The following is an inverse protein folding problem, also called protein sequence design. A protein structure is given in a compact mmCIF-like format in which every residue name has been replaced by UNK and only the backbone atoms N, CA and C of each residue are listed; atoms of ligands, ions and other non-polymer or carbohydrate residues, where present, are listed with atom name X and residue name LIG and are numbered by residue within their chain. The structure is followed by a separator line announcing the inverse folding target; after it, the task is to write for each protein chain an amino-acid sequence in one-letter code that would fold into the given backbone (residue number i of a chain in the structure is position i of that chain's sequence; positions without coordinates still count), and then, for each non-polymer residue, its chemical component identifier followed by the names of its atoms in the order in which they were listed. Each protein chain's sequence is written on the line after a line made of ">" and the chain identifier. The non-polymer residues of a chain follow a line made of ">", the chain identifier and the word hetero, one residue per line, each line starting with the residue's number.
data_IF_231188085105
#
_entry.id   IF_231188085105
#
_cell.length_a   1.000
_cell.length_b   1.000
_cell.length_c   1.000
_cell.angle_alpha   90.00
_cell.angle_beta   90.00
_cell.angle_gamma   90.00
#
_symmetry.space_group_name_H-M   'P 1'
#
loop_
_entity.id
_entity.type
_entity.pdbx_description
1 polymer ?
#
# COMPACT_ATOMS: atom_id res chain seq x y z
N UNK A 1 -21.31 4.51 18.51
CA UNK A 1 -21.09 3.07 18.25
C UNK A 1 -20.27 3.10 16.92
N UNK A 2 -19.27 2.12 16.77
CA UNK A 2 -18.46 1.86 15.42
C UNK A 2 -18.18 0.38 15.54
N UNK A 3 -19.07 -0.25 14.53
CA UNK A 3 -18.28 -1.96 14.21
C UNK A 3 -17.50 -1.80 13.23
N UNK A 4 -16.77 -2.78 13.04
CA UNK A 4 -15.60 -3.22 12.15
C UNK A 4 -15.21 -4.40 11.44
N UNK A 5 -15.74 -4.84 10.65
CA UNK A 5 -15.77 -6.44 10.04
C UNK A 5 -14.65 -6.42 8.78
N UNK A 6 -13.60 -6.51 9.42
CA UNK A 6 -12.55 -6.53 8.15
C UNK A 6 -12.41 -7.93 7.73
N UNK A 7 -12.19 -8.46 6.51
CA UNK A 7 -12.41 -9.77 5.92
C UNK A 7 -11.29 -10.06 4.65
N UNK A 8 -10.51 -11.08 5.43
CA UNK A 8 -9.25 -11.25 4.90
C UNK A 8 -9.24 -13.11 4.46
N UNK A 9 -8.42 -13.42 3.36
CA UNK A 9 -7.95 -14.74 4.07
C UNK A 9 -7.68 -15.49 5.10
N UNK A 10 -8.46 -16.81 5.01
CA UNK A 10 -7.59 -17.60 6.48
C UNK A 10 -6.16 -17.77 6.32
N UNK A 11 -5.10 -17.88 6.72
CA UNK A 11 -3.85 -18.12 6.82
C UNK A 11 -3.33 -18.50 8.51
N UNK A 12 -2.68 -19.39 8.39
CA UNK A 12 -1.08 -19.92 9.66
C UNK A 12 -0.18 -19.67 9.42
N UNK A 13 0.41 -18.23 10.20
CA UNK A 13 -0.32 -17.85 11.22
C UNK A 13 -1.30 -16.79 10.87
N UNK A 14 -2.31 -16.17 11.27
CA UNK A 14 -3.37 -15.40 11.06
C UNK A 14 -2.98 -14.07 10.93
N UNK A 15 -3.64 -13.29 9.99
CA UNK A 15 -3.13 -11.62 9.53
C UNK A 15 -3.42 -10.94 10.94
N UNK A 16 -4.36 -11.23 11.70
CA UNK A 16 -5.19 -10.38 12.95
C UNK A 16 -4.78 -10.64 14.05
N UNK A 17 -3.89 -9.53 14.64
CA UNK A 17 -3.35 -10.31 16.07
C UNK A 17 -3.71 -8.92 17.35
N UNK A 18 -4.49 -9.74 18.19
CA UNK A 18 -5.19 -8.40 18.79
C UNK A 18 -4.03 -7.88 20.11
N UNK A 19 -4.04 -6.80 20.22
CA UNK A 19 -3.03 -5.74 21.21
C UNK A 19 -3.64 -5.12 21.84
N UNK A 20 -3.26 -4.83 23.07
CA UNK A 20 -3.76 -3.74 24.14
C UNK A 20 -2.26 -2.99 24.49
N UNK A 21 -2.46 -1.92 23.77
CA UNK A 21 -1.08 -1.00 24.56
C UNK A 21 -0.96 -0.24 24.91
N UNK A 22 -0.56 -0.06 26.37
CA UNK A 22 -0.74 1.21 27.32
C UNK A 22 0.61 1.68 27.58
N UNK A 23 1.48 2.90 27.27
CA UNK A 23 2.01 3.51 28.31
C UNK A 23 1.35 4.97 29.10
N UNK A 24 1.76 4.82 30.39
CA UNK A 24 1.22 5.30 31.60
C UNK A 24 1.13 7.09 31.38
N UNK A 25 0.05 7.52 30.93
CA UNK A 25 -0.20 8.97 30.84
C UNK A 25 -0.11 9.44 29.48
N UNK A 26 -0.09 8.48 28.58
CA UNK A 26 0.52 8.72 26.94
C UNK A 26 -0.40 7.88 25.91
N UNK A 27 -0.65 6.77 26.56
CA UNK A 27 -1.27 5.64 25.13
C UNK A 27 -1.80 4.72 26.37
N UNK A 28 -3.40 4.53 25.85
CA UNK A 28 -4.23 3.56 26.19
C UNK A 28 -4.88 3.00 24.58
N UNK A 29 -4.48 2.22 24.21
CA UNK A 29 -5.22 1.47 22.78
C UNK A 29 -5.36 0.08 22.69
N UNK A 30 -6.10 0.11 22.14
CA UNK A 30 -6.82 -1.61 21.51
C UNK A 30 -7.33 -2.34 20.50
N UNK A 31 -6.70 -2.73 19.91
CA UNK A 31 -7.52 -3.46 18.85
C UNK A 31 -6.72 -4.43 18.10
N UNK A 32 -6.97 -4.46 16.90
CA UNK A 32 -6.46 -5.30 16.12
C UNK A 32 -4.62 -4.58 14.82
N UNK A 33 -3.96 -5.86 15.55
CA UNK A 33 -2.38 -5.43 14.75
C UNK A 33 -2.40 -6.32 13.36
N UNK A 34 -1.25 -5.66 12.80
CA UNK A 34 -0.52 -7.42 11.72
C UNK A 34 0.33 -7.50 12.32
N UNK A 35 1.21 -8.61 11.97
CA UNK A 35 2.63 -8.80 12.34
C UNK A 35 3.58 -8.15 12.20
N UNK A 36 4.36 -7.93 12.73
CA UNK A 36 5.52 -6.56 12.52
C UNK A 36 5.44 -5.39 12.73
N UNK A 37 3.89 -5.45 12.99
CA UNK A 37 3.78 -3.69 13.17
C UNK A 37 3.45 -3.12 14.77
N UNK A 38 3.88 -2.45 15.05
CA UNK A 38 4.07 -1.78 16.78
C UNK A 38 2.86 -0.94 17.27
N UNK A 39 1.84 -1.10 16.16
CA UNK A 39 0.84 -0.05 16.63
C UNK A 39 -0.62 -0.55 15.72
N UNK A 40 -1.76 -0.07 16.69
CA UNK A 40 -2.81 -0.37 16.69
C UNK A 40 -3.89 -0.07 15.43
N UNK A 41 -3.66 -0.84 13.94
CA UNK A 41 -4.41 -0.52 12.73
C UNK A 41 -6.30 -0.23 12.93
N UNK A 42 -6.87 -1.12 13.59
CA UNK A 42 -8.33 -0.72 13.67
C UNK A 42 -8.43 -1.03 15.30
N UNK A 43 -9.39 -0.39 16.00
CA UNK A 43 -9.91 -0.55 17.18
C UNK A 43 -10.23 0.83 18.14
N UNK A 44 -10.04 0.84 18.98
CA UNK A 44 -10.04 2.87 19.89
C UNK A 44 -8.90 3.05 20.71
N UNK A 45 -8.82 4.27 21.18
CA UNK A 45 -8.35 4.64 22.47
C UNK A 45 -9.36 5.48 23.03
N UNK A 46 -9.01 5.93 24.17
CA UNK A 46 -9.96 6.11 25.27
C UNK A 46 -11.46 7.30 24.45
N UNK A 47 -10.67 7.75 23.83
CA UNK A 47 -11.62 9.39 22.85
C UNK A 47 -12.25 8.82 21.33
N UNK A 48 -11.87 8.01 20.65
CA UNK A 48 -12.18 7.65 19.23
C UNK A 48 -12.07 6.27 19.16
N UNK A 49 -13.17 5.56 18.03
CA UNK A 49 -12.75 4.50 17.43
C UNK A 49 -12.47 4.44 16.06
N UNK A 50 -12.03 3.62 15.47
CA UNK A 50 -11.41 3.56 13.95
C UNK A 50 -11.54 2.03 13.41
N UNK A 51 -12.23 1.82 11.93
CA UNK A 51 -11.68 0.84 11.78
C UNK A 51 -11.37 1.23 9.73
N UNK A 52 -10.76 -0.14 8.83
CA UNK A 52 -10.89 0.16 7.67
C UNK A 52 -11.49 -1.09 6.97
N UNK A 53 -11.57 -0.76 5.47
CA UNK A 53 -11.73 -1.38 4.66
C UNK A 53 -10.87 -0.85 3.16
N UNK A 54 -10.90 -1.88 2.18
CA UNK A 54 -10.62 -1.53 1.37
C UNK A 54 -11.32 -0.94 0.14
N UNK A 55 -10.55 0.07 -0.52
CA UNK A 55 -11.79 1.39 -1.38
C UNK A 55 -11.58 0.44 -2.43
N UNK A 56 -10.80 -0.51 -3.15
CA UNK A 56 -10.70 -1.10 -4.68
C UNK A 56 -10.56 0.17 -5.85
N UNK A 57 -9.71 1.55 -5.61
CA UNK A 57 -9.52 1.95 -6.62
C UNK A 57 -8.61 1.82 -7.43
N UNK A 58 -8.82 1.93 -8.40
CA UNK A 58 -7.64 1.69 -9.42
C UNK A 58 -6.28 2.79 -9.49
N UNK A 59 -5.12 2.06 -8.87
CA UNK A 59 -3.84 2.28 -8.20
C UNK A 59 -2.89 2.30 -9.02
N UNK A 60 -3.10 1.44 -10.16
CA UNK A 60 -1.89 0.74 -11.42
C UNK A 60 -2.29 1.21 -12.84
N UNK A 61 -1.42 2.02 -13.34
CA UNK A 61 -1.39 2.15 -14.86
C UNK A 61 -0.61 0.86 -15.77
N UNK A 62 -0.85 0.60 -16.60
CA UNK A 62 -0.16 -0.31 -17.58
C UNK A 62 0.57 0.11 -19.07
N UNK A 63 1.47 0.15 -19.45
CA UNK A 63 1.98 0.66 -20.41
C UNK A 63 2.89 -0.15 -21.08
N UNK A 64 2.57 -0.28 -22.44
CA UNK A 64 3.18 -0.78 -23.74
C UNK A 64 4.42 -0.20 -23.87
N UNK A 65 5.94 -1.22 -23.72
CA UNK A 65 7.08 -0.26 -23.78
C UNK A 65 7.46 -1.04 -25.59
N UNK A 66 8.17 -0.21 -26.27
CA UNK A 66 9.28 -0.69 -27.22
C UNK A 66 10.59 -0.72 -26.62
N UNK A 67 11.41 -2.02 -26.85
CA UNK A 67 12.23 -2.17 -26.05
C UNK A 67 13.68 -2.63 -27.53
N UNK A 68 14.83 -1.85 -27.28
CA UNK A 68 15.81 -2.43 -28.10
C UNK A 68 16.16 -3.61 -28.06
N UNK A 69 16.80 -4.69 -29.15
CA UNK A 69 16.95 -6.03 -29.24
C UNK A 69 17.84 -6.48 -28.21
N UNK A 70 18.58 -6.21 -27.43
CA UNK A 70 19.52 -6.32 -25.95
C UNK A 70 18.76 -5.77 -24.77
N UNK A 71 17.74 -5.74 -25.19
CA UNK A 71 16.86 -4.90 -23.74
C UNK A 71 17.72 -3.96 -22.81
N UNK A 72 18.52 -3.43 -23.50
CA UNK A 72 19.13 -1.98 -22.20
C UNK A 72 18.69 -0.85 -22.35
N UNK A 73 17.77 -0.65 -23.56
CA UNK A 73 16.90 0.75 -23.99
C UNK A 73 15.50 0.31 -24.13
N UNK A 74 14.77 1.56 -23.77
CA UNK A 74 13.36 1.48 -23.97
C UNK A 74 13.13 2.72 -25.13
N UNK A 75 11.95 2.49 -25.59
CA UNK A 75 11.58 4.29 -26.64
C UNK A 75 10.60 4.87 -25.67
N UNK A 76 10.95 6.07 -25.39
CA UNK A 76 9.76 7.07 -24.97
C UNK A 76 10.30 8.63 -25.37
N UNK A 77 9.05 9.37 -25.81
CA UNK A 77 8.61 10.34 -26.43
C UNK A 77 9.71 10.70 -27.51
N UNK A 78 9.47 9.25 -28.64
CA UNK A 78 10.62 9.19 -29.65
C UNK A 78 11.97 8.81 -29.58
N UNK A 79 12.89 8.52 -28.44
CA UNK A 79 14.04 9.20 -27.58
C UNK A 79 14.54 7.43 -27.44
N UNK A 80 15.22 6.92 -27.56
CA UNK A 80 16.04 5.71 -26.82
C UNK A 80 16.55 6.02 -25.52
N UNK A 81 15.78 5.91 -24.18
CA UNK A 81 16.36 5.63 -22.92
C UNK A 81 16.56 4.74 -22.21
N UNK A 82 17.93 4.69 -21.35
CA UNK A 82 18.50 3.18 -20.86
C UNK A 82 17.34 2.79 -19.61
N UNK A 83 17.48 1.61 -19.75
CA UNK A 83 16.76 0.42 -18.64
C UNK A 83 17.20 0.49 -17.63
N UNK A 84 16.68 0.55 -16.26
CA UNK A 84 17.14 0.52 -15.20
C UNK A 84 17.35 -1.18 -14.85
N UNK A 85 18.64 -1.45 -15.07
CA UNK A 85 18.47 -3.46 -14.99
C UNK A 85 19.05 -3.82 -13.73
N UNK A 86 18.24 -4.40 -13.38
CA UNK A 86 18.55 -4.90 -11.65
C UNK A 86 18.93 -6.71 -11.93
N UNK A 87 19.90 -7.32 -11.55
CA UNK A 87 20.51 -8.88 -11.52
C UNK A 87 20.13 -9.19 -10.34
N UNK A 88 19.21 -9.84 -9.73
CA UNK A 88 18.54 -10.44 -8.50
C UNK A 88 19.00 -12.25 -8.73
N UNK A 89 19.54 -12.67 -7.42
CA UNK A 89 20.27 -14.07 -7.45
C UNK A 89 19.57 -14.37 -6.51
N UNK A 90 19.00 -15.51 -6.73
CA UNK A 90 17.90 -16.42 -5.75
C UNK A 90 18.54 -17.91 -5.72
N UNK A 91 18.69 -17.49 -4.83
CA UNK A 91 19.67 -19.15 -4.08
C UNK A 91 18.40 -20.03 -3.87
N UNK A 92 18.57 -21.08 -4.75
CA UNK A 92 17.06 -22.35 -4.19
C UNK A 92 17.61 -23.50 -3.35
N UNK A 93 16.69 -23.83 -2.91
CA UNK A 93 16.76 -25.03 -2.06
C UNK A 93 17.91 -26.22 -2.60
N UNK A 94 18.65 -26.43 -1.95
CA UNK A 94 19.87 -27.34 -2.68
C UNK A 94 21.26 -26.29 -3.27
N UNK A 95 21.03 -25.24 -3.16
CA UNK A 95 22.01 -24.23 -2.92
C UNK A 95 22.61 -23.87 -4.29
N UNK A 96 21.68 -24.20 -5.62
CA UNK A 96 21.57 -23.35 -6.64
C UNK A 96 21.62 -22.11 -6.86
N UNK A 97 21.80 -21.34 -7.82
CA UNK A 97 21.72 -20.22 -7.74
C UNK A 97 21.08 -19.82 -9.62
N UNK A 98 19.94 -19.24 -9.08
CA UNK A 98 19.20 -18.93 -10.68
C UNK A 98 19.68 -17.37 -10.40
N UNK A 99 19.68 -16.72 -11.43
CA UNK A 99 19.65 -15.29 -11.48
C UNK A 99 18.49 -14.78 -12.39
N UNK A 100 18.21 -13.69 -12.40
CA UNK A 100 16.68 -12.98 -12.72
C UNK A 100 17.21 -11.73 -13.16
N UNK A 101 17.16 -11.20 -14.66
CA UNK A 101 17.45 -9.84 -14.69
C UNK A 101 16.12 -9.34 -14.62
N UNK A 102 15.63 -8.33 -13.96
CA UNK A 102 14.79 -7.25 -13.57
C UNK A 102 14.80 -6.08 -14.48
N UNK A 103 14.02 -5.73 -15.17
CA UNK A 103 14.27 -4.19 -15.87
C UNK A 103 12.91 -3.47 -15.94
N UNK A 104 13.69 -1.72 -15.65
CA UNK A 104 12.63 -1.02 -15.04
C UNK A 104 12.89 0.38 -16.27
N UNK A 105 11.76 0.59 -16.19
CA UNK A 105 11.33 1.71 -17.00
C UNK A 105 11.04 3.21 -15.92
N UNK A 106 11.63 4.63 -16.61
CA UNK A 106 10.87 5.53 -15.52
C UNK A 106 9.22 5.25 -14.53
N UNK A 107 8.96 4.26 -15.24
CA UNK A 107 7.44 3.86 -14.83
C UNK A 107 7.26 3.10 -13.94
N UNK A 108 8.46 2.36 -13.91
CA UNK A 108 8.27 1.06 -12.89
C UNK A 108 9.08 -0.03 -13.74
N UNK A 109 8.44 -1.23 -13.02
CA UNK A 109 8.88 -2.28 -13.66
C UNK A 109 8.50 -3.44 -14.74
N UNK A 110 9.17 -3.71 -15.76
CA UNK A 110 8.72 -4.53 -16.93
C UNK A 110 8.14 -5.83 -16.24
N UNK A 111 6.41 -6.22 -16.12
CA UNK A 111 6.17 -7.36 -15.67
C UNK A 111 5.90 -8.60 -16.43
N UNK A 112 5.49 -8.58 -17.83
CA UNK A 112 5.79 -9.29 -19.14
C UNK A 112 6.27 -10.33 -18.66
N UNK A 113 7.25 -10.42 -18.63
CA UNK A 113 8.24 -11.86 -18.31
C UNK A 113 7.93 -12.53 -17.86
N UNK A 114 6.78 -12.18 -16.08
CA UNK A 114 6.53 -12.96 -15.19
C UNK A 114 4.78 -13.89 -15.62
N UNK A 115 4.70 -13.28 -16.57
CA UNK A 115 2.98 -13.66 -16.84
C UNK A 115 3.11 -14.22 -18.38
N UNK A 116 3.84 -14.24 -19.08
CA UNK A 116 3.98 -15.54 -20.54
C UNK A 116 3.56 -14.24 -20.87
N UNK A 117 3.23 -13.43 -21.04
CA UNK A 117 2.46 -11.88 -22.50
C UNK A 117 3.63 -12.02 -23.16
N UNK A 118 3.62 -12.77 -24.25
CA UNK A 118 4.10 -12.48 -25.49
C UNK A 118 4.39 -11.73 -26.89
N UNK A 119 3.16 -10.88 -26.77
CA UNK A 119 3.25 -10.01 -27.43
C UNK A 119 4.02 -8.23 -27.43
N UNK A 120 3.64 -7.86 -26.38
CA UNK A 120 4.85 -6.51 -26.11
C UNK A 120 5.50 -6.43 -24.51
N UNK A 121 6.24 -5.97 -24.06
CA UNK A 121 6.72 -5.17 -22.90
C UNK A 121 5.99 -4.52 -22.14
N UNK A 122 5.44 -5.03 -21.13
CA UNK A 122 4.24 -4.32 -20.65
C UNK A 122 5.39 -4.13 -18.33
N UNK A 123 5.23 -2.49 -19.09
CA UNK A 123 5.29 -2.15 -17.48
C UNK A 123 4.27 -1.28 -16.58
N UNK A 124 4.55 -1.34 -15.33
CA UNK A 124 3.53 -0.98 -14.74
C UNK A 124 3.69 0.16 -14.15
N UNK A 125 3.31 1.02 -13.94
CA UNK A 125 3.17 2.25 -13.00
C UNK A 125 2.23 1.77 -11.77
N UNK A 126 2.67 1.39 -10.52
CA UNK A 126 1.82 1.53 -9.29
C UNK A 126 2.14 1.99 -8.31
N UNK A 127 1.01 2.55 -7.79
CA UNK A 127 1.30 3.57 -6.64
C UNK A 127 1.54 3.13 -5.20
N UNK A 128 0.99 1.91 -5.36
CA UNK A 128 2.20 1.50 -4.23
C UNK A 128 3.79 1.55 -3.94
N UNK A 129 4.49 2.03 -5.39
CA UNK A 129 5.94 1.93 -5.47
C UNK A 129 6.57 3.41 -4.87
N UNK A 130 5.20 4.92 -4.93
CA UNK A 130 5.61 5.66 -4.64
C UNK A 130 5.45 6.46 -2.84
N UNK A 131 6.41 7.19 -2.68
CA UNK A 131 6.65 7.45 -0.87
C UNK A 131 4.92 7.48 -0.63
N UNK A 132 4.80 6.67 0.27
CA UNK A 132 3.80 7.20 1.42
C UNK A 132 3.80 6.56 3.07
N UNK A 133 3.32 6.70 4.16
CA UNK A 133 3.63 6.95 5.23
C UNK A 133 2.30 6.34 6.00
N UNK A 134 2.16 5.42 6.15
CA UNK A 134 1.27 4.40 6.89
C UNK A 134 1.55 3.92 8.01
N UNK A 135 2.74 4.23 8.57
CA UNK A 135 3.30 3.58 9.58
C UNK A 135 3.17 5.17 10.45
N UNK A 136 3.41 6.49 9.85
CA UNK A 136 3.03 7.58 10.89
C UNK A 136 1.53 7.95 10.93
N UNK A 137 0.43 7.00 9.76
CA UNK A 137 -0.53 7.42 10.08
C UNK A 137 -1.48 6.52 11.21
N UNK A 138 -0.84 5.23 10.97
CA UNK A 138 -1.14 4.74 12.14
C UNK A 138 -0.85 4.93 13.69
N UNK A 139 0.63 5.59 14.16
CA UNK A 139 0.91 5.63 14.81
C UNK A 139 0.01 7.67 15.36
N UNK A 140 -0.22 7.90 14.34
CA UNK A 140 -0.92 9.19 15.38
C UNK A 140 -2.22 9.02 15.72
N UNK A 141 -2.74 8.06 14.41
CA UNK A 141 -4.49 7.40 14.88
C UNK A 141 -4.65 6.87 16.14
N UNK A 142 -3.49 5.85 16.81
CA UNK A 142 -3.42 5.60 18.09
C UNK A 142 -3.23 6.55 19.05
N UNK A 143 -3.21 8.11 19.03
CA UNK A 143 -3.23 8.81 20.00
C UNK A 143 -3.99 10.11 19.83
N UNK A 144 -5.00 9.69 18.67
CA UNK A 144 -5.89 10.67 18.16
C UNK A 144 -6.93 10.63 19.19
N UNK A 145 -7.60 12.41 19.14
CA UNK A 145 -8.39 12.59 20.43
C UNK A 145 -10.12 12.95 20.14
N UNK A 146 -10.01 13.45 18.74
CA UNK A 146 -10.93 13.66 18.32
C UNK A 146 -11.05 13.85 16.10
N UNK A 147 -11.70 14.39 15.80
CA UNK A 147 -12.25 14.46 14.43
C UNK A 147 -10.73 15.54 13.50
N UNK A 148 -10.32 16.37 14.11
CA UNK A 148 -9.26 16.95 13.26
C UNK A 148 -8.04 15.56 13.48
N UNK A 149 -7.54 15.21 14.44
CA UNK A 149 -6.62 14.79 15.04
C UNK A 149 -6.76 13.13 13.77
N UNK A 150 -7.80 12.65 13.75
CA UNK A 150 -8.15 11.59 13.18
C UNK A 150 -7.74 11.91 11.60
N UNK A 151 -8.11 13.33 11.18
CA UNK A 151 -8.42 13.61 9.65
C UNK A 151 -6.70 13.78 9.33
N UNK A 152 -5.81 14.18 10.70
CA UNK A 152 -4.78 14.65 10.63
C UNK A 152 -3.94 13.35 10.47
N UNK A 153 -4.19 12.53 10.81
CA UNK A 153 -3.42 11.64 10.59
C UNK A 153 -3.61 10.64 9.79
N UNK A 154 -4.68 10.26 8.55
CA UNK A 154 -4.80 10.16 7.80
C UNK A 154 -4.59 10.34 6.50
N UNK A 155 -3.80 11.97 6.14
CA UNK A 155 -3.30 12.26 5.61
C UNK A 155 -2.33 11.56 4.66
N UNK A 156 -1.32 10.89 5.68
CA UNK A 156 -0.11 10.02 4.96
C UNK A 156 -0.20 8.69 5.00
N UNK A 157 -1.73 7.95 4.51
CA UNK A 157 -2.02 6.75 4.08
C UNK A 157 -2.52 7.01 2.70
N UNK A 158 -1.40 6.02 1.73
CA UNK A 158 -1.76 6.41 0.27
C UNK A 158 -1.58 4.96 -0.45
N UNK A 159 -0.67 4.27 -0.21
CA UNK A 159 -0.09 3.11 -0.78
C UNK A 159 -1.27 2.23 -0.68
N UNK A 160 -1.83 2.29 0.20
CA UNK A 160 -2.86 0.34 0.79
C UNK A 160 -4.54 0.96 0.64
N UNK A 161 -4.77 2.24 -0.19
CA UNK A 161 -6.10 2.62 -0.03
C UNK A 161 -6.92 2.01 0.79
N UNK A 162 -7.22 2.87 1.56
CA UNK A 162 -8.32 2.58 2.66
C UNK A 162 -9.20 3.06 2.77
N UNK A 163 -10.84 2.92 2.84
CA UNK A 163 -11.75 3.89 3.84
C UNK A 163 -11.72 3.81 5.39
N UNK A 164 -11.41 4.71 5.44
CA UNK A 164 -11.15 4.70 6.98
C UNK A 164 -12.36 5.13 8.45
N UNK A 165 -13.13 4.67 8.43
CA UNK A 165 -14.59 5.04 9.17
C UNK A 165 -13.55 5.28 10.71
N UNK A 166 -14.55 6.07 11.11
CA UNK A 166 -14.80 7.02 12.18
C UNK A 166 -15.84 7.02 13.29
N UNK A 167 -15.64 6.74 14.57
CA UNK A 167 -16.57 7.03 15.46
C UNK A 167 -15.73 7.57 17.07
N UNK A 168 -16.56 9.17 17.69
CA UNK A 168 -15.82 9.43 18.88
C UNK A 168 -17.26 9.30 20.55
N UNK A 169 -16.15 9.52 21.22
CA UNK A 169 -17.53 9.51 22.71
C UNK A 169 -17.89 10.91 22.62
N UNK A 170 -18.13 11.99 21.59
CA UNK A 170 -18.61 12.95 21.56
C UNK A 170 -20.30 12.71 20.79
N UNK A 171 -20.04 11.41 19.95
CA UNK A 171 -20.99 11.09 19.33
C UNK A 171 -20.61 11.45 17.91
N UNK A 172 -19.51 11.97 17.01
CA UNK A 172 -19.44 12.08 15.92
C UNK A 172 -19.21 10.73 15.01
N UNK A 173 -19.41 10.94 13.77
CA UNK A 173 -19.37 9.44 12.80
C UNK A 173 -18.93 10.08 11.84
N UNK A 174 -17.81 9.68 10.92
CA UNK A 174 -17.36 10.11 10.10
C UNK A 174 -16.56 8.81 9.55
N UNK A 175 -16.56 9.24 7.87
CA UNK A 175 -15.34 8.51 7.08
C UNK A 175 -14.37 9.12 6.53
N UNK A 176 -13.26 8.58 5.88
CA UNK A 176 -12.39 9.49 5.19
C UNK A 176 -11.45 8.08 4.47
N UNK A 177 -11.98 8.66 3.17
CA UNK A 177 -11.29 7.87 1.94
C UNK A 177 -9.65 8.32 1.72
N UNK A 178 -8.80 7.07 1.86
CA UNK A 178 -7.23 7.84 1.73
C UNK A 178 -7.16 6.80 0.83
N UNK A 179 -6.31 7.21 -0.15
CA UNK A 179 -5.95 6.40 -1.23
C UNK A 179 -4.88 7.32 -2.03
N UNK A 180 -3.79 6.78 -2.73
CA UNK A 180 -2.92 7.22 -4.17
C UNK A 180 -3.67 7.05 -5.29
N UNK A 181 -4.60 7.80 -6.24
CA UNK A 181 -5.41 7.57 -7.40
C UNK A 181 -4.51 8.37 -8.58
N UNK A 182 -4.21 7.60 -9.77
CA UNK A 182 -3.44 8.55 -10.86
C UNK A 182 -4.40 9.38 -11.38
N UNK A 183 -3.85 10.52 -11.53
CA UNK A 183 -4.07 11.36 -11.85
C UNK A 183 -4.49 11.61 -13.78
N UNK A 184 -5.32 11.25 -14.30
CA UNK A 184 -5.39 11.08 -15.49
C UNK A 184 -6.23 12.60 -16.20
N UNK A 185 -5.84 12.60 -17.40
CA UNK A 185 -6.76 14.10 -18.39
C UNK A 185 -7.85 13.24 -19.01
N UNK A 186 -8.99 13.36 -18.46
CA UNK A 186 -10.10 12.27 -19.26
C UNK A 186 -11.30 11.50 -18.87
N UNK A 187 -11.82 11.51 -19.16
CA UNK A 187 -12.58 9.85 -18.11
C UNK A 187 -12.31 9.31 -17.55
N UNK A 188 -11.23 8.63 -17.29
CA UNK A 188 -10.53 7.82 -16.35
C UNK A 188 -10.69 6.63 -16.41
N UNK A 189 -10.80 6.19 -18.14
CA UNK A 189 -11.00 4.98 -19.01
C UNK A 189 -9.86 4.99 -20.05
#
# INVERSE_FOLDING_TARGET
>A
MLANDMHLGLFAPGIWYQMHLVVEGKLNVTGLVLPGQPAVIAGHNDSIAWGMTNVMVDDLDFYFETINEDSTKYLFNGEWKDLIIKNEKIVIKGGEEVEKRILFTHRGPIVSQFKDVKEKPISIHWLGNEMSNEIRTVYKLNRAKNWSDFRDAVKTFKSVSQNIVYADAAGNIGLQTSAGVPICKGNGI
#
